data_IF_266886592188
#
_entry.id   IF_266886592188
#
_cell.length_a   1.000
_cell.length_b   1.000
_cell.length_c   1.000
_cell.angle_alpha   90.00
_cell.angle_beta   90.00
_cell.angle_gamma   90.00
#
_symmetry.space_group_name_H-M   'P 1'
#
loop_
_entity.id
_entity.type
_entity.pdbx_description
1 polymer ?
#
# COMPACT_ATOMS: atom_id res chain seq x y z
N UNK A 1 -57.60 36.12 19.18
CA UNK A 1 -57.32 34.25 19.80
C UNK A 1 -56.74 33.79 18.69
N UNK A 2 -57.60 33.77 17.48
CA UNK A 2 -57.54 32.20 16.35
C UNK A 2 -56.53 32.44 15.94
N UNK A 3 -55.84 33.31 15.55
CA UNK A 3 -54.44 33.52 14.74
C UNK A 3 -53.28 33.45 15.17
N UNK A 4 -53.06 33.17 16.44
CA UNK A 4 -51.94 32.82 17.57
C UNK A 4 -52.13 31.37 18.07
N UNK A 5 -53.16 30.71 17.83
CA UNK A 5 -53.46 29.20 17.73
C UNK A 5 -53.00 28.48 16.07
N UNK A 6 -53.31 28.91 15.46
CA UNK A 6 -53.04 28.74 13.84
C UNK A 6 -51.57 28.80 13.75
N UNK A 7 -50.88 29.46 14.12
CA UNK A 7 -49.74 29.91 14.09
C UNK A 7 -48.69 29.09 15.31
N UNK A 8 -48.96 28.60 16.13
CA UNK A 8 -48.62 27.66 17.13
C UNK A 8 -48.44 26.28 16.41
N UNK A 9 -49.62 25.85 15.66
CA UNK A 9 -49.74 24.59 14.88
C UNK A 9 -49.01 24.22 14.16
N UNK A 10 -48.49 25.34 13.22
CA UNK A 10 -48.00 25.29 11.32
C UNK A 10 -46.51 25.25 12.13
N UNK A 11 -46.28 25.90 13.33
CA UNK A 11 -44.56 25.76 14.06
C UNK A 11 -44.56 24.18 14.54
N UNK A 12 -45.56 23.66 14.90
CA UNK A 12 -45.24 22.20 15.79
C UNK A 12 -45.52 21.67 14.54
N UNK A 13 -45.89 21.66 13.05
CA UNK A 13 -46.30 21.39 11.94
C UNK A 13 -44.83 20.71 11.09
N UNK A 14 -44.08 22.06 11.59
CA UNK A 14 -42.55 22.62 10.51
C UNK A 14 -41.25 21.48 11.97
N UNK A 15 -41.87 21.55 12.68
CA UNK A 15 -40.93 21.37 13.66
C UNK A 15 -40.80 19.83 13.73
N UNK A 16 -42.12 18.95 13.26
CA UNK A 16 -42.04 17.56 12.96
C UNK A 16 -41.77 16.99 11.83
N UNK A 17 -41.52 18.10 10.36
CA UNK A 17 -41.01 17.70 9.59
C UNK A 17 -39.51 17.51 9.38
N UNK A 18 -39.03 18.72 10.27
CA UNK A 18 -37.99 18.94 10.81
C UNK A 18 -36.78 17.36 11.19
N UNK A 19 -37.81 16.96 12.13
CA UNK A 19 -37.05 16.07 12.99
C UNK A 19 -37.58 14.83 12.21
N UNK A 20 -38.19 14.82 10.94
CA UNK A 20 -38.56 13.66 10.20
C UNK A 20 -37.35 13.82 9.34
N UNK A 21 -36.98 14.76 8.68
CA UNK A 21 -35.82 14.97 7.54
C UNK A 21 -34.75 14.62 8.21
N UNK A 22 -34.12 14.96 9.73
CA UNK A 22 -33.07 14.68 10.65
C UNK A 22 -33.58 13.50 10.75
N UNK A 23 -33.66 12.50 11.11
CA UNK A 23 -34.40 11.18 11.02
C UNK A 23 -33.53 10.36 10.17
N UNK A 24 -34.24 11.03 8.36
CA UNK A 24 -34.29 10.47 7.13
C UNK A 24 -32.72 10.42 7.00
N UNK A 25 -32.45 11.70 7.33
CA UNK A 25 -30.25 12.09 7.03
C UNK A 25 -30.06 11.40 8.17
N UNK A 26 -29.89 11.06 9.32
CA UNK A 26 -29.33 10.06 10.08
C UNK A 26 -29.54 8.06 9.49
N UNK A 27 -30.64 8.13 9.02
CA UNK A 27 -30.24 6.62 8.55
C UNK A 27 -29.86 6.92 7.42
N UNK A 28 -29.95 7.72 6.79
CA UNK A 28 -28.82 7.62 5.16
C UNK A 28 -27.81 7.66 5.59
N UNK A 29 -27.25 8.36 6.20
CA UNK A 29 -25.94 8.63 7.07
C UNK A 29 -25.19 6.83 7.55
N UNK A 30 -25.77 6.09 8.21
CA UNK A 30 -25.48 4.95 8.69
C UNK A 30 -25.89 4.21 7.51
N UNK A 31 -26.43 4.13 6.05
CA UNK A 31 -26.66 3.30 5.44
C UNK A 31 -25.21 3.63 4.45
N UNK A 32 -25.12 4.74 4.62
CA UNK A 32 -23.71 5.10 3.86
C UNK A 32 -22.41 4.46 4.25
N UNK A 33 -22.24 4.68 5.24
CA UNK A 33 -20.80 3.95 6.11
C UNK A 33 -21.08 2.64 6.24
N UNK A 34 -22.30 1.83 6.39
CA UNK A 34 -22.60 0.51 6.15
C UNK A 34 -22.06 0.22 4.77
N UNK A 35 -22.23 0.51 3.65
CA UNK A 35 -21.98 0.39 2.25
C UNK A 35 -20.40 0.92 1.79
N UNK A 36 -19.86 1.99 2.58
CA UNK A 36 -18.56 2.52 2.45
C UNK A 36 -17.40 0.85 3.27
N UNK A 37 -17.92 0.53 4.04
CA UNK A 37 -17.57 -0.99 4.70
C UNK A 37 -17.61 -2.00 4.05
N UNK A 38 -18.73 -2.31 3.39
CA UNK A 38 -19.02 -3.71 2.63
C UNK A 38 -17.67 -3.60 1.34
N UNK A 39 -17.89 -2.05 1.22
CA UNK A 39 -17.10 -1.97 -0.21
C UNK A 39 -15.40 -1.72 0.11
N UNK A 40 -14.89 -1.51 0.87
CA UNK A 40 -13.79 -1.98 1.55
C UNK A 40 -13.87 -2.77 2.04
N UNK A 41 -14.37 -3.90 2.21
CA UNK A 41 -14.45 -5.52 2.36
C UNK A 41 -14.49 -5.97 1.19
N UNK A 42 -15.34 -5.73 -0.02
CA UNK A 42 -15.46 -6.55 -0.92
C UNK A 42 -13.89 -6.28 -2.02
N UNK A 43 -13.15 -5.14 -1.72
CA UNK A 43 -11.84 -4.61 -2.40
C UNK A 43 -10.78 -5.59 -1.38
N UNK A 44 -10.76 -5.81 -0.63
CA UNK A 44 -10.08 -6.03 0.42
C UNK A 44 -9.69 -7.80 -0.44
N UNK A 45 -10.97 -8.44 -0.69
CA UNK A 45 -11.70 -9.78 -0.92
C UNK A 45 -10.91 -9.86 -2.43
N UNK A 46 -11.04 -9.19 -3.31
CA UNK A 46 -10.71 -8.76 -4.62
C UNK A 46 -9.60 -8.92 -4.84
N UNK A 47 -8.88 -8.36 -3.65
CA UNK A 47 -7.19 -8.08 -3.80
C UNK A 47 -6.67 -9.20 -3.43
N UNK A 48 -6.94 -9.65 -2.52
CA UNK A 48 -6.26 -11.20 -1.95
C UNK A 48 -6.35 -11.96 -2.76
N UNK A 49 -8.06 -12.11 -3.72
CA UNK A 49 -7.82 -13.06 -4.91
C UNK A 49 -6.85 -13.23 -5.84
N UNK A 50 -6.28 -11.69 -6.61
CA UNK A 50 -5.72 -11.47 -7.19
C UNK A 50 -4.60 -11.64 -7.04
N UNK A 51 -3.89 -11.57 -5.06
CA UNK A 51 -2.88 -11.84 -5.25
C UNK A 51 -2.62 -13.24 -5.04
N UNK A 52 -3.65 -13.60 -4.83
CA UNK A 52 -3.30 -15.54 -5.07
C UNK A 52 -3.45 -16.10 -6.46
N UNK A 53 -3.14 -15.33 -7.41
CA UNK A 53 -3.54 -15.62 -8.85
C UNK A 53 -2.03 -15.40 -9.61
N UNK A 54 -1.35 -14.31 -8.64
CA UNK A 54 0.03 -14.03 -8.90
C UNK A 54 0.18 -13.18 -9.75
N UNK A 55 -0.91 -11.89 -10.04
CA UNK A 55 -0.46 -10.37 -10.18
C UNK A 55 -1.63 -9.99 -10.65
N UNK A 56 -1.92 -8.58 -10.40
CA UNK A 56 -3.04 -7.54 -10.34
C UNK A 56 -2.29 -6.52 -11.32
N UNK A 57 -2.90 -6.60 -12.49
CA UNK A 57 -2.68 -5.89 -14.03
C UNK A 57 -3.20 -4.11 -13.21
N UNK A 58 -2.36 -3.44 -13.79
CA UNK A 58 -1.95 -1.43 -12.88
C UNK A 58 -3.94 -0.97 -13.57
N UNK A 59 -4.16 -1.92 -14.61
CA UNK A 59 -5.46 -0.83 -15.05
C UNK A 59 -6.47 -1.44 -14.12
N UNK A 60 -6.92 -2.48 -13.43
CA UNK A 60 -7.58 -3.47 -12.32
C UNK A 60 -6.91 -2.36 -11.12
N UNK A 61 -6.09 -2.03 -10.94
CA UNK A 61 -5.72 -1.05 -9.49
C UNK A 61 -6.23 0.33 -9.18
N UNK A 62 -6.22 0.97 -10.73
CA UNK A 62 -6.99 1.47 -10.75
C UNK A 62 -8.48 1.63 -10.55
N UNK A 63 -8.73 1.14 -11.36
CA UNK A 63 -10.64 0.80 -11.59
C UNK A 63 -11.35 0.47 -10.34
N UNK A 64 -10.39 -0.25 -8.99
CA UNK A 64 -11.24 -1.02 -7.99
C UNK A 64 -10.37 -0.33 -6.74
N UNK A 65 -10.03 1.10 -6.99
CA UNK A 65 -9.22 2.31 -6.35
C UNK A 65 -8.51 0.76 -5.11
N UNK A 66 -7.67 0.56 -5.48
CA UNK A 66 -6.81 -0.90 -4.80
C UNK A 66 -5.45 -0.38 -4.04
N UNK A 67 -5.42 1.07 -4.58
CA UNK A 67 -3.91 1.42 -4.77
C UNK A 67 -3.41 1.85 -3.04
N UNK A 68 -4.31 1.84 -2.15
CA UNK A 68 -4.02 1.79 -0.78
C UNK A 68 -3.58 0.50 -0.38
N UNK A 69 -4.39 -0.42 -0.58
CA UNK A 69 -4.00 -2.35 -0.30
C UNK A 69 -2.85 -2.19 -0.57
N UNK A 70 -2.09 -1.83 -2.21
CA UNK A 70 -0.86 -2.42 -2.78
C UNK A 70 0.07 -1.63 -2.33
N UNK A 71 0.00 -0.52 -1.95
CA UNK A 71 0.88 0.62 -1.55
C UNK A 71 1.13 0.18 0.27
N UNK A 72 0.45 -0.67 1.23
CA UNK A 72 0.51 -0.82 2.24
C UNK A 72 1.34 -2.33 2.37
N UNK A 73 1.48 -3.26 0.92
CA UNK A 73 1.99 -4.08 0.77
C UNK A 73 3.25 -4.28 0.35
N UNK A 74 3.37 -3.58 -0.68
CA UNK A 74 5.15 -2.42 -0.66
C UNK A 74 5.23 -2.23 -0.46
N UNK A 75 4.85 -1.13 1.03
CA UNK A 75 5.82 -0.90 2.26
C UNK A 75 6.09 -1.64 3.09
N UNK A 76 5.10 -2.69 3.28
CA UNK A 76 5.64 -4.06 4.24
C UNK A 76 6.88 -4.67 3.56
N UNK A 77 6.69 -5.05 2.34
CA UNK A 77 8.36 -5.64 1.43
C UNK A 77 8.67 -5.10 1.47
N UNK A 78 9.03 -3.61 1.25
CA UNK A 78 10.53 -2.37 1.18
C UNK A 78 10.58 -2.44 2.51
N UNK A 79 10.26 -2.49 3.89
CA UNK A 79 10.64 -2.22 4.95
C UNK A 79 11.59 -3.52 5.35
N UNK A 80 11.04 -4.55 5.05
CA UNK A 80 11.87 -5.79 5.15
C UNK A 80 13.29 -5.66 5.42
N UNK A 81 13.86 -6.43 6.65
CA UNK A 81 15.45 -6.46 6.55
C UNK A 81 15.92 -7.22 5.74
N UNK A 82 17.16 -6.79 5.33
CA UNK A 82 18.04 -7.66 4.10
C UNK A 82 18.65 -8.90 5.07
N UNK A 83 18.83 -9.02 6.38
CA UNK A 83 18.86 -10.29 7.01
C UNK A 83 17.74 -11.64 7.11
N UNK A 84 16.48 -11.07 6.68
CA UNK A 84 15.83 -12.04 6.47
C UNK A 84 15.94 -13.05 5.11
N UNK A 85 16.92 -12.55 4.05
CA UNK A 85 16.97 -13.20 2.60
C UNK A 85 18.66 -13.95 2.85
N UNK A 86 18.64 -15.25 2.43
CA UNK A 86 20.03 -16.00 2.54
C UNK A 86 21.11 -15.32 1.40
N UNK A 87 21.85 -14.03 2.29
CA UNK A 87 22.75 -13.13 1.35
C UNK A 87 23.72 -13.54 1.74
N UNK A 88 24.92 -13.79 0.99
CA UNK A 88 25.86 -14.66 1.44
C UNK A 88 26.53 -13.67 2.49
N UNK A 89 27.31 -14.15 3.76
CA UNK A 89 28.02 -13.64 5.29
C UNK A 89 29.00 -11.94 4.83
N UNK A 90 29.26 -12.43 3.33
CA UNK A 90 30.41 -11.08 2.76
C UNK A 90 29.65 -10.14 2.00
N UNK A 91 28.58 -10.39 1.58
CA UNK A 91 27.08 -9.33 1.37
C UNK A 91 26.83 -8.89 2.71
N UNK A 92 26.29 -9.60 3.30
CA UNK A 92 26.01 -8.76 4.78
C UNK A 92 26.66 -7.92 5.46
N UNK A 93 28.16 -8.09 5.67
CA UNK A 93 29.04 -7.29 6.26
C UNK A 93 28.84 -6.23 5.32
N UNK A 94 28.76 -5.48 4.30
CA UNK A 94 29.32 -4.66 3.31
C UNK A 94 27.30 -4.09 3.44
N UNK A 95 26.92 -4.87 3.33
CA UNK A 95 25.12 -3.81 3.93
C UNK A 95 25.49 -3.41 4.89
N UNK A 96 25.74 -3.79 5.85
CA UNK A 96 25.96 -3.27 7.46
C UNK A 96 27.24 -2.20 7.35
N UNK A 97 28.39 -2.19 6.54
CA UNK A 97 29.11 -1.03 6.72
C UNK A 97 28.63 0.15 5.93
N UNK A 98 28.00 0.02 4.79
CA UNK A 98 27.15 0.58 3.93
C UNK A 98 25.84 1.54 4.57
N UNK A 99 25.57 0.90 5.58
CA UNK A 99 24.04 1.49 6.78
C UNK A 99 23.08 1.02 5.87
N UNK A 100 22.97 -0.17 4.79
CA UNK A 100 21.77 -1.16 4.12
C UNK A 100 21.05 -1.89 5.12
N UNK A 101 19.80 -1.64 5.60
CA UNK A 101 18.66 -2.38 6.30
C UNK A 101 18.15 -3.09 5.65
N UNK A 102 17.42 -2.65 4.93
CA UNK A 102 15.84 -2.65 4.19
C UNK A 102 16.46 -2.98 2.50
N UNK A 103 15.31 -3.65 2.68
CA UNK A 103 14.98 -3.49 1.10
C UNK A 103 14.86 -2.64 -0.25
N UNK A 104 14.29 -1.43 0.91
CA UNK A 104 14.49 -0.15 0.64
C UNK A 104 15.55 0.59 0.24
N UNK A 105 16.32 0.67 0.74
CA UNK A 105 17.72 0.72 0.66
C UNK A 105 18.85 -0.20 -0.03
N UNK A 106 18.72 -1.21 0.03
CA UNK A 106 19.40 -1.98 -1.37
C UNK A 106 18.67 -1.53 -2.46
N UNK A 107 17.62 -1.55 -2.30
CA UNK A 107 17.02 -1.17 -3.95
C UNK A 107 17.27 0.61 -4.48
N UNK A 108 17.29 1.17 -3.19
CA UNK A 108 17.71 2.84 -3.66
C UNK A 108 19.24 2.97 -4.14
N UNK A 109 20.09 1.91 -3.49
CA UNK A 109 21.42 1.68 -4.27
C UNK A 109 21.64 0.85 -5.13
N UNK A 110 20.69 0.23 -6.24
CA UNK A 110 20.84 -0.13 -7.04
C UNK A 110 19.87 0.95 -8.12
N UNK A 111 18.90 1.62 -7.84
CA UNK A 111 18.74 2.54 -8.86
C UNK A 111 19.16 3.80 -9.02
N UNK A 112 19.29 4.16 -7.45
CA UNK A 112 19.78 5.80 -7.71
C UNK A 112 21.31 5.68 -8.09
N UNK A 113 22.17 4.92 -7.28
CA UNK A 113 23.57 4.77 -6.98
C UNK A 113 23.94 3.61 -8.17
N UNK A 114 23.41 2.65 -8.93
CA UNK A 114 23.46 1.92 -10.03
C UNK A 114 24.85 0.83 -8.80
N UNK A 115 24.60 0.44 -7.85
CA UNK A 115 25.41 -0.13 -7.21
C UNK A 115 27.06 0.48 -7.05
N UNK A 116 27.33 1.69 -6.96
CA UNK A 116 28.36 2.03 -7.11
C UNK A 116 29.06 1.93 -5.63
N UNK A 117 28.21 2.35 -4.57
CA UNK A 117 28.80 2.36 -3.08
C UNK A 117 29.47 0.75 -3.29
N UNK A 118 28.52 0.08 -3.34
CA UNK A 118 29.17 -1.69 -3.48
C UNK A 118 30.72 -2.08 -4.12
N UNK A 119 30.49 -1.20 -5.75
CA UNK A 119 31.62 -1.29 -6.17
C UNK A 119 33.16 -0.86 -5.49
N UNK A 120 32.87 0.32 -5.06
CA UNK A 120 34.05 1.01 -4.19
C UNK A 120 34.72 0.29 -2.67
N UNK A 121 33.75 -0.73 -2.58
CA UNK A 121 34.19 -1.86 -1.21
C UNK A 121 35.25 -3.30 -1.81
N UNK A 122 36.30 -2.83 -1.33
CA UNK A 122 37.53 -3.35 -1.97
C UNK A 122 37.23 -5.22 -1.68
N UNK A 123 36.41 -5.90 -1.00
CA UNK A 123 35.86 -7.16 -0.72
C UNK A 123 34.98 -7.56 -1.14
N UNK A 124 34.20 -6.48 -2.02
CA UNK A 124 32.57 -7.16 -2.86
C UNK A 124 32.78 -6.98 -4.88
N UNK A 125 33.34 -8.20 -4.58
CA UNK A 125 33.50 -8.93 -6.03
C UNK A 125 32.45 -9.11 -6.75
N UNK A 126 32.97 -9.48 -8.34
CA UNK A 126 31.76 -9.69 -8.74
C UNK A 126 30.72 -11.29 -8.68
N UNK A 127 31.32 -12.28 -7.43
CA UNK A 127 30.27 -13.03 -6.85
C UNK A 127 29.53 -12.51 -5.87
N UNK A 128 29.80 -11.25 -4.91
CA UNK A 128 29.24 -10.99 -4.09
C UNK A 128 27.95 -10.25 -5.05
N UNK A 129 28.10 -9.44 -6.07
CA UNK A 129 27.80 -8.95 -7.19
C UNK A 129 26.38 -9.52 -7.20
N UNK A 130 26.75 -10.91 -7.85
CA UNK A 130 25.82 -11.95 -8.17
C UNK A 130 24.96 -12.52 -7.65
N UNK A 131 25.13 -12.61 -6.70
CA UNK A 131 24.79 -13.25 -4.77
C UNK A 131 23.46 -12.35 -4.83
N UNK A 132 23.47 -11.04 -4.88
CA UNK A 132 22.58 -9.84 -4.37
C UNK A 132 21.13 -9.82 -5.38
N UNK A 133 21.83 -10.17 -6.70
CA UNK A 133 21.05 -10.08 -7.49
C UNK A 133 20.03 -11.63 -7.62
N UNK A 134 20.72 -12.03 -7.89
CA UNK A 134 19.85 -14.10 -7.67
C UNK A 134 18.98 -13.80 -6.17
N UNK A 135 19.12 -13.43 -5.61
CA UNK A 135 18.46 -13.58 -3.92
C UNK A 135 17.56 -12.55 -4.36
N UNK A 136 17.90 -11.23 -5.09
CA UNK A 136 16.43 -10.33 -5.44
C UNK A 136 15.49 -10.50 -6.40
N UNK A 137 15.81 -12.12 -7.27
CA UNK A 137 15.57 -12.56 -8.70
C UNK A 137 13.96 -13.69 -7.73
N UNK A 138 14.87 -14.53 -7.10
CA UNK A 138 14.55 -15.17 -6.05
C UNK A 138 13.18 -14.75 -5.51
N UNK A 139 13.50 -14.09 -4.99
CA UNK A 139 12.72 -13.18 -4.28
C UNK A 139 11.26 -12.74 -4.81
N UNK A 140 11.48 -12.59 -6.16
CA UNK A 140 10.33 -11.91 -7.11
C UNK A 140 10.62 -10.21 -7.26
N UNK A 141 11.63 -9.99 -6.18
CA UNK A 141 11.55 -8.44 -6.40
C UNK A 141 11.99 -7.78 -7.69
N UNK A 142 12.97 -8.31 -8.56
CA UNK A 142 13.68 -7.64 -9.98
C UNK A 142 13.05 -9.10 -10.80
N UNK A 143 13.16 -8.92 -12.01
CA UNK A 143 12.98 -9.45 -13.23
C UNK A 143 14.74 -10.19 -13.84
N UNK A 144 14.52 -10.55 -14.66
CA UNK A 144 16.01 -11.32 -15.67
C UNK A 144 16.22 -9.38 -16.59
N UNK A 145 15.70 -9.15 -16.47
CA UNK A 145 16.74 -8.04 -16.70
C UNK A 145 17.03 -6.51 -15.60
N UNK A 146 16.70 -6.95 -14.48
CA UNK A 146 17.50 -6.29 -13.52
C UNK A 146 16.26 -5.45 -13.01
N UNK A 147 15.25 -5.09 -13.72
CA UNK A 147 14.06 -4.03 -13.75
C UNK A 147 13.39 -4.84 -12.07
N UNK A 148 12.90 -3.66 -11.45
CA UNK A 148 11.50 -3.84 -10.05
C UNK A 148 10.40 -3.50 -10.60
N UNK A 149 9.34 -3.64 -10.04
CA UNK A 149 8.29 -3.13 -9.93
C UNK A 149 8.30 -2.00 -9.18
N UNK A 150 9.16 -2.37 -7.42
CA UNK A 150 9.36 -1.72 -6.65
C UNK A 150 9.84 -0.24 -6.94
N UNK A 151 10.76 -0.23 -7.93
CA UNK A 151 11.69 1.14 -8.48
C UNK A 151 10.76 2.40 -8.65
N UNK A 152 9.27 1.93 -8.60
CA UNK A 152 8.29 3.43 -8.64
C UNK A 152 8.26 3.51 -7.21
N UNK A 153 8.33 3.12 -6.13
CA UNK A 153 8.55 3.76 -5.08
C UNK A 153 9.78 3.97 -3.94
N UNK A 154 10.61 3.50 -4.55
CA UNK A 154 12.06 3.76 -4.06
C UNK A 154 12.83 4.93 -4.14
#
# INVERSE_FOLDING_TARGET
MAEHNTNNASEALLLKRISRQEEILNQLALRSQALEYENSRLRLLLYNSWLNKGNIPPEEVDKYELLPMYLEDVMAILQQPVELFNFNTRVLLTFRALDIRTIKDLLFEIKEYKMYHFKCYRSFGQKSLQNVFDILRENGFIDKYYKSYLFEFV
#
